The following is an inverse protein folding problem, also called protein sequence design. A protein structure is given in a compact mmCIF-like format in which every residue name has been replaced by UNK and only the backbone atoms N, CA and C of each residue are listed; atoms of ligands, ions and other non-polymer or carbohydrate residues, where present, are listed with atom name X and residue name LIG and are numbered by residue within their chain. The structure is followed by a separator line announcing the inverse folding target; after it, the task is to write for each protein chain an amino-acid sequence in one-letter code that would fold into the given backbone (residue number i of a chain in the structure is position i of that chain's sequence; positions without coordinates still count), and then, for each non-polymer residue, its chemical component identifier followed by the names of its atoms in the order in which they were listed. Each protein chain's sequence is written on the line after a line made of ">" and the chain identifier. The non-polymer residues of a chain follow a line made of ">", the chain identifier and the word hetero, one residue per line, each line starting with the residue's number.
data_IF_700844179054
#
_entry.id   IF_700844179054
#
_cell.length_a   1.000
_cell.length_b   1.000
_cell.length_c   1.000
_cell.angle_alpha   90.00
_cell.angle_beta   90.00
_cell.angle_gamma   90.00
#
_symmetry.space_group_name_H-M   'P 1'
#
loop_
_entity.id
_entity.type
_entity.pdbx_description
1 polymer ?
#
# COMPACT_ATOMS: atom_id res chain seq x y z
N UNK A 1 -15.47 9.70 -4.13
CA UNK A 1 -15.78 10.62 -3.21
C UNK A 1 -15.98 12.24 -3.73
N UNK A 2 -16.53 13.17 -3.46
CA UNK A 2 -16.85 14.26 -3.96
C UNK A 2 -16.80 15.09 -2.87
N UNK A 3 -15.27 16.03 -3.02
CA UNK A 3 -15.12 16.94 -1.75
C UNK A 3 -16.18 18.58 -2.81
N UNK A 4 -16.89 19.11 -1.61
CA UNK A 4 -17.30 20.70 -1.82
C UNK A 4 -16.65 21.21 -1.00
N UNK A 5 -16.43 22.39 -1.21
CA UNK A 5 -16.01 23.83 -0.63
C UNK A 5 -16.28 25.34 -0.73
N UNK A 6 -16.72 26.03 0.08
CA UNK A 6 -18.05 27.35 -0.24
C UNK A 6 -16.45 28.48 0.07
N UNK A 7 -16.89 29.45 -0.82
CA UNK A 7 -15.99 30.28 -0.16
C UNK A 7 -16.88 31.92 0.66
N UNK A 8 -16.39 32.32 1.27
CA UNK A 8 -17.56 33.37 2.21
C UNK A 8 -18.21 34.16 1.39
N UNK A 9 -18.51 33.74 0.03
CA UNK A 9 -18.87 35.03 -1.43
C UNK A 9 -20.23 33.65 -1.60
N UNK A 10 -19.94 32.69 -1.01
CA UNK A 10 -21.09 31.58 -1.41
C UNK A 10 -20.67 30.89 -2.85
N UNK A 11 -19.34 31.21 -3.17
CA UNK A 11 -18.79 30.35 -4.51
C UNK A 11 -18.45 29.10 -4.14
N UNK A 12 -18.96 27.78 -4.93
CA UNK A 12 -18.76 26.80 -4.63
C UNK A 12 -17.66 26.03 -5.40
N UNK A 13 -16.44 25.23 -5.09
CA UNK A 13 -15.71 24.57 -6.15
C UNK A 13 -15.87 23.17 -5.32
N UNK A 14 -16.12 22.53 -6.32
CA UNK A 14 -16.10 20.76 -6.63
C UNK A 14 -15.18 19.90 -6.79
N UNK A 15 -14.38 19.09 -5.95
CA UNK A 15 -13.55 18.50 -6.87
C UNK A 15 -13.80 16.55 -6.81
N UNK A 16 -13.49 16.10 -7.48
CA UNK A 16 -13.90 14.39 -7.59
C UNK A 16 -12.88 13.76 -7.50
N UNK A 17 -12.58 12.98 -6.46
CA UNK A 17 -11.47 11.92 -6.56
C UNK A 17 -12.14 10.78 -6.43
N UNK A 18 -11.96 9.95 -7.85
CA UNK A 18 -11.89 8.51 -8.32
C UNK A 18 -10.67 7.85 -7.48
N UNK A 19 -11.35 6.84 -6.74
CA UNK A 19 -10.50 5.75 -6.30
C UNK A 19 -10.61 4.34 -6.58
N UNK A 20 -9.57 4.39 -7.83
CA UNK A 20 -10.39 2.94 -8.22
C UNK A 20 -9.64 1.75 -7.49
N UNK A 21 -9.98 0.71 -6.63
CA UNK A 21 -9.44 -0.52 -6.24
C UNK A 21 -9.48 -1.24 -7.49
N UNK A 22 -8.94 -1.56 -7.63
CA UNK A 22 -8.86 -2.81 -8.86
C UNK A 22 -8.02 -4.24 -8.23
N UNK A 23 -8.81 -5.46 -8.32
CA UNK A 23 -8.46 -6.68 -8.24
C UNK A 23 -7.71 -7.36 -9.07
N UNK A 24 -6.39 -7.21 -9.61
CA UNK A 24 -5.56 -8.00 -10.30
C UNK A 24 -5.91 -9.59 -10.56
N UNK A 25 -6.41 -10.07 -9.39
CA UNK A 25 -6.24 -11.55 -9.20
C UNK A 25 -7.93 -12.20 -9.48
N UNK A 26 -8.70 -11.37 -10.39
CA UNK A 26 -9.96 -11.86 -10.40
C UNK A 26 -9.99 -12.40 -11.89
N UNK A 27 -9.27 -13.51 -11.72
CA UNK A 27 -9.51 -14.64 -12.91
C UNK A 27 -10.92 -15.98 -11.61
N UNK A 28 -12.04 -14.91 -12.25
CA UNK A 28 -13.07 -16.32 -12.25
C UNK A 28 -12.78 -17.27 -11.37
N UNK A 29 -13.10 -16.79 -10.05
CA UNK A 29 -14.50 -17.88 -9.12
C UNK A 29 -15.63 -16.25 -8.83
N UNK A 30 -16.47 -15.95 -9.35
CA UNK A 30 -17.30 -15.03 -8.61
C UNK A 30 -17.73 -15.53 -7.48
N UNK A 31 -17.00 -15.69 -6.21
CA UNK A 31 -17.25 -15.40 -4.90
C UNK A 31 -18.15 -14.11 -4.95
N UNK A 32 -19.24 -14.19 -4.50
CA UNK A 32 -20.27 -13.23 -4.18
C UNK A 32 -19.67 -13.09 -2.71
N UNK A 33 -18.70 -11.34 -2.57
CA UNK A 33 -18.02 -11.65 -1.17
C UNK A 33 -19.29 -11.28 -0.32
N UNK A 34 -20.83 -10.96 -0.16
CA UNK A 34 -21.90 -10.36 0.37
C UNK A 34 -21.64 -9.26 0.54
N UNK A 35 -21.74 -8.86 1.67
CA UNK A 35 -21.91 -7.00 1.98
C UNK A 35 -20.38 -6.58 2.72
N UNK A 36 -19.49 -7.02 2.90
CA UNK A 36 -17.96 -6.74 2.98
C UNK A 36 -16.70 -7.16 2.26
N UNK A 37 -16.02 -6.70 1.82
CA UNK A 37 -15.02 -7.13 0.72
C UNK A 37 -13.30 -6.40 1.93
N UNK A 38 -12.52 -7.32 2.29
CA UNK A 38 -11.16 -6.90 3.00
C UNK A 38 -10.20 -7.37 2.22
N UNK A 39 -9.58 -6.10 1.76
CA UNK A 39 -8.09 -6.41 1.33
C UNK A 39 -7.19 -6.50 2.31
N UNK A 40 -6.08 -7.15 2.82
CA UNK A 40 -5.19 -7.25 3.80
C UNK A 40 -3.78 -6.16 2.61
N UNK A 41 -3.24 -5.54 3.18
CA UNK A 41 -2.40 -5.21 2.46
C UNK A 41 -1.05 -4.57 3.33
N UNK A 42 0.34 -4.70 3.18
CA UNK A 42 1.44 -4.93 3.81
C UNK A 42 2.98 -4.05 3.38
N UNK A 43 3.15 -3.11 3.99
CA UNK A 43 3.66 -2.20 3.15
C UNK A 43 5.47 -2.02 4.44
N UNK A 44 6.18 -2.06 3.19
CA UNK A 44 7.93 -1.59 3.67
C UNK A 44 8.86 -3.26 3.49
N UNK A 45 7.69 -4.38 3.25
CA UNK A 45 9.20 -5.51 3.38
C UNK A 45 9.02 -5.31 2.09
N UNK A 46 9.78 -6.77 1.90
CA UNK A 46 10.19 -8.04 2.76
C UNK A 46 11.01 -7.65 3.86
N UNK A 47 10.66 -8.13 5.21
CA UNK A 47 11.82 -8.04 5.98
C UNK A 47 12.09 -9.40 6.84
N UNK A 48 12.68 -9.54 8.02
CA UNK A 48 12.66 -10.64 9.39
C UNK A 48 11.35 -11.30 9.27
N UNK A 49 10.19 -10.61 9.40
CA UNK A 49 9.16 -11.86 9.60
C UNK A 49 8.62 -11.92 8.53
N UNK A 50 8.33 -11.60 7.01
CA UNK A 50 7.86 -11.61 6.03
C UNK A 50 7.39 -13.38 5.92
N UNK A 51 8.56 -14.03 6.11
CA UNK A 51 8.41 -15.62 5.62
C UNK A 51 7.55 -16.16 6.68
N UNK A 52 7.23 -16.01 7.88
CA UNK A 52 6.43 -16.20 8.74
C UNK A 52 4.92 -15.70 8.68
N UNK A 53 4.92 -14.51 8.02
CA UNK A 53 3.46 -14.18 7.02
C UNK A 53 3.02 -14.95 6.12
N UNK A 54 3.93 -15.30 5.31
CA UNK A 54 3.65 -16.02 4.51
C UNK A 54 3.31 -17.68 5.02
N UNK A 55 3.81 -18.11 5.48
CA UNK A 55 3.06 -19.31 6.35
C UNK A 55 2.13 -19.15 7.25
N UNK A 56 2.04 -18.27 7.33
CA UNK A 56 0.49 -17.97 7.99
C UNK A 56 -0.88 -17.91 7.51
N UNK A 57 -0.48 -16.73 6.29
CA UNK A 57 -1.18 -16.87 4.81
C UNK A 57 -1.44 -17.89 4.25
N UNK A 58 -0.97 -19.10 4.07
CA UNK A 58 -0.75 -20.17 3.33
C UNK A 58 -1.74 -21.07 4.08
N UNK A 59 -1.73 -21.17 5.44
CA UNK A 59 -2.61 -22.08 6.64
C UNK A 59 -3.70 -21.60 6.52
N UNK A 60 -4.00 -19.97 6.45
CA UNK A 60 -5.53 -19.49 6.37
C UNK A 60 -6.30 -19.62 4.78
N UNK A 61 -5.37 -19.87 3.56
CA UNK A 61 -5.54 -19.92 2.40
C UNK A 61 -5.80 -18.43 1.78
N UNK A 62 -5.19 -17.31 2.45
CA UNK A 62 -5.75 -15.92 2.41
C UNK A 62 -4.86 -15.19 1.20
N UNK A 63 -5.07 -14.74 -0.04
CA UNK A 63 -3.99 -13.94 -0.75
C UNK A 63 -3.71 -12.45 -0.17
N UNK A 64 -3.22 -11.69 -0.41
CA UNK A 64 -2.82 -10.32 0.35
C UNK A 64 -2.49 -9.49 -0.53
N UNK A 65 -1.70 -8.13 -0.63
CA UNK A 65 -0.90 -7.50 -1.57
C UNK A 65 -0.07 -6.47 -0.74
N UNK A 66 1.36 -7.01 -1.40
CA UNK A 66 2.46 -6.57 -0.38
C UNK A 66 3.31 -5.73 -1.28
N UNK A 67 3.09 -4.70 -0.57
CA UNK A 67 4.20 -3.17 -1.29
C UNK A 67 5.41 -2.88 -0.75
N UNK A 68 6.19 -3.37 -1.38
CA UNK A 68 7.49 -4.03 -1.29
C UNK A 68 8.76 -2.50 -1.39
N UNK A 69 9.39 -2.49 -0.68
CA UNK A 69 10.72 -1.76 -0.80
C UNK A 69 12.07 -2.44 -0.44
N UNK A 70 13.40 -1.75 -1.06
CA UNK A 70 14.55 -2.42 -0.85
C UNK A 70 15.35 -1.16 0.48
N UNK A 71 14.58 -1.70 1.15
CA UNK A 71 15.02 -0.88 2.63
C UNK A 71 15.87 -2.38 3.42
N UNK A 72 15.45 -3.70 3.15
CA UNK A 72 16.00 -4.52 3.90
C UNK A 72 16.32 -5.47 2.58
N UNK A 73 17.48 -5.34 1.68
CA UNK A 73 18.32 -6.44 1.38
C UNK A 73 18.41 -7.33 1.07
N UNK A 74 18.60 -7.95 2.21
CA UNK A 74 18.97 -9.09 2.52
C UNK A 74 17.51 -10.30 2.82
N UNK A 75 16.66 -9.71 2.89
CA UNK A 75 15.59 -9.98 2.26
C UNK A 75 14.50 -10.21 1.19
N UNK A 76 15.04 -10.05 0.25
CA UNK A 76 14.55 -9.19 -1.33
C UNK A 76 14.23 -10.40 -2.01
N UNK A 77 14.79 -11.80 -1.73
CA UNK A 77 14.04 -13.43 -2.55
C UNK A 77 13.09 -12.97 -2.21
N UNK A 78 12.17 -12.75 -0.61
CA UNK A 78 10.84 -13.10 -0.23
C UNK A 78 10.03 -12.65 -1.33
N UNK A 79 10.28 -11.52 -2.14
CA UNK A 79 9.47 -11.48 -3.17
C UNK A 79 8.95 -12.10 -4.49
N UNK A 80 9.93 -12.86 -4.21
CA UNK A 80 10.02 -14.14 -5.54
C UNK A 80 8.97 -15.19 -5.06
N UNK A 81 9.05 -15.47 -3.88
CA UNK A 81 8.00 -16.00 -2.37
C UNK A 81 6.38 -15.46 -2.53
N UNK A 82 7.01 -14.66 -1.91
CA UNK A 82 5.06 -13.58 -2.17
C UNK A 82 4.58 -13.73 -3.76
N UNK A 83 5.15 -13.71 -4.38
CA UNK A 83 4.59 -13.56 -6.09
C UNK A 83 4.21 -15.55 -6.23
N UNK A 84 5.18 -16.31 -6.18
CA UNK A 84 4.98 -17.20 -6.33
C UNK A 84 3.61 -18.34 -5.31
N UNK A 85 3.71 -17.89 -4.38
CA UNK A 85 2.27 -18.21 -3.62
C UNK A 85 1.25 -17.43 -3.64
N UNK A 86 1.25 -16.64 -4.82
CA UNK A 86 -0.03 -16.23 -5.58
C UNK A 86 -0.25 -15.14 -4.82
N UNK A 87 0.58 -13.91 -4.46
CA UNK A 87 -0.05 -12.64 -3.24
C UNK A 87 0.65 -11.73 -4.61
N UNK A 88 -0.23 -10.51 -4.46
CA UNK A 88 -0.38 -9.69 -5.29
C UNK A 88 0.97 -8.75 -4.49
N UNK A 89 2.38 -8.62 -5.49
CA UNK A 89 3.74 -7.38 -5.12
C UNK A 89 3.36 -6.55 -5.87
N UNK A 90 3.31 -5.64 -5.02
CA UNK A 90 3.42 -4.34 -5.76
C UNK A 90 4.33 -3.62 -5.26
N UNK A 91 4.67 -2.03 -6.10
CA UNK A 91 5.68 -1.04 -5.87
C UNK A 91 5.36 -0.01 -4.40
N UNK A 92 6.56 -0.26 -3.01
CA UNK A 92 6.31 0.92 -2.34
C UNK A 92 7.26 2.15 -2.82
N UNK A 93 8.92 1.88 -2.82
CA UNK A 93 9.50 2.78 -3.17
C UNK A 93 10.79 1.50 -3.06
N UNK A 94 11.91 1.81 -3.89
CA UNK A 94 12.70 1.49 -3.55
C UNK A 94 14.02 1.70 -2.09
N UNK A 95 13.89 3.13 -1.87
CA UNK A 95 14.70 3.78 -0.50
C UNK A 95 13.63 3.94 0.75
N UNK A 96 12.49 3.99 0.18
CA UNK A 96 11.08 5.15 1.47
C UNK A 96 11.84 6.61 1.94
N UNK A 97 12.92 6.80 1.18
CA UNK A 97 13.42 8.24 1.72
C UNK A 97 12.79 9.31 1.15
N UNK A 98 11.62 10.31 2.00
CA UNK A 98 11.40 11.29 1.57
C UNK A 98 11.34 12.25 1.47
N UNK A 99 12.63 12.26 1.69
CA UNK A 99 13.92 13.70 1.13
C UNK A 99 14.31 13.15 0.27
N UNK A 100 14.30 12.33 -0.55
CA UNK A 100 15.18 12.19 -1.58
C UNK A 100 13.96 11.83 -2.51
N UNK A 101 13.11 10.62 -2.24
CA UNK A 101 11.57 10.96 -3.27
C UNK A 101 10.87 11.40 -3.56
N UNK A 102 10.72 12.62 -3.01
CA UNK A 102 9.61 14.20 -3.08
C UNK A 102 10.37 15.12 -2.92
N UNK A 103 11.15 15.40 -3.64
CA UNK A 103 12.51 16.44 -4.35
C UNK A 103 11.77 16.76 -5.27
N UNK A 104 11.74 16.11 -6.29
CA UNK A 104 10.89 15.85 -7.75
C UNK A 104 10.33 14.82 -8.37
N UNK A 105 9.37 15.21 -9.34
CA UNK A 105 9.12 14.14 -10.24
C UNK A 105 10.36 13.28 -10.68
N UNK A 106 11.54 13.55 -11.00
CA UNK A 106 12.14 12.60 -11.54
C UNK A 106 12.74 11.58 -10.73
N UNK A 107 13.18 12.46 -9.46
CA UNK A 107 13.46 11.36 -8.20
C UNK A 107 12.81 10.23 -7.89
N UNK A 108 11.36 10.90 -7.81
CA UNK A 108 10.16 9.71 -7.37
C UNK A 108 10.47 8.68 -8.43
N UNK A 109 10.21 8.94 -9.42
CA UNK A 109 10.07 7.87 -10.62
C UNK A 109 11.55 7.00 -10.71
N UNK A 110 12.49 7.50 -10.40
CA UNK A 110 13.67 7.16 -10.55
C UNK A 110 13.82 5.75 -9.51
N UNK A 111 13.30 6.33 -8.39
CA UNK A 111 13.19 5.32 -7.52
C UNK A 111 12.40 3.85 -7.75
N UNK A 112 11.13 4.29 -8.13
CA UNK A 112 9.89 3.73 -8.30
C UNK A 112 10.24 2.96 -9.76
N UNK A 113 10.97 2.67 -10.71
CA UNK A 113 11.45 2.29 -11.78
C UNK A 113 12.67 1.33 -10.99
N UNK A 114 14.12 1.39 -9.79
CA UNK A 114 14.76 0.72 -9.30
C UNK A 114 13.93 -0.25 -8.79
N UNK A 115 12.72 0.24 -7.74
CA UNK A 115 11.83 -0.96 -7.32
C UNK A 115 11.43 -1.96 -8.22
N UNK A 116 10.55 -1.47 -8.87
CA UNK A 116 10.05 -2.35 -10.61
C UNK A 116 11.77 -3.09 -11.26
N UNK A 117 12.41 -2.85 -11.23
CA UNK A 117 13.13 -3.55 -11.89
C UNK A 117 13.66 -4.39 -10.92
N UNK A 118 13.89 -4.37 -9.42
CA UNK A 118 14.04 -5.62 -9.07
C UNK A 118 12.76 -6.39 -8.54
N UNK A 119 11.37 -6.20 -8.14
CA UNK A 119 10.29 -6.69 -8.61
C UNK A 119 10.76 -7.79 -9.95
N UNK A 120 11.00 -7.01 -11.13
CA UNK A 120 11.08 -8.12 -12.31
C UNK A 120 11.95 -8.82 -12.56
N UNK A 121 13.13 -8.84 -11.28
CA UNK A 121 14.08 -9.64 -11.79
C UNK A 121 13.82 -10.89 -11.14
N UNK A 122 12.65 -10.73 -9.63
CA UNK A 122 12.67 -11.76 -8.31
C UNK A 122 11.39 -12.69 -9.23
N UNK A 123 10.46 -11.60 -9.97
CA UNK A 123 9.28 -12.66 -10.60
C UNK A 123 8.93 -12.53 -11.73
N UNK A 124 9.79 -12.25 -13.09
CA UNK A 124 9.47 -12.30 -13.89
C UNK A 124 8.78 -10.87 -14.51
N UNK A 125 7.52 -10.10 -13.80
CA UNK A 125 6.79 -9.09 -14.17
C UNK A 125 6.94 -8.21 -13.91
N UNK A 126 6.80 -7.06 -14.64
CA UNK A 126 6.56 -5.83 -13.71
C UNK A 126 5.15 -5.41 -13.23
N UNK A 127 5.78 -4.50 -12.00
CA UNK A 127 4.39 -4.26 -11.05
C UNK A 127 3.66 -3.23 -11.74
N UNK A 128 2.67 -3.23 -11.77
CA UNK A 128 1.42 -2.16 -12.07
C UNK A 128 0.62 -1.40 -11.43
N UNK A 129 1.15 -1.28 -9.87
CA UNK A 129 0.66 -1.03 -8.65
C UNK A 129 1.40 -0.67 -7.69
N UNK A 130 1.06 0.40 -7.59
CA UNK A 130 1.99 0.76 -6.44
C UNK A 130 1.16 1.50 -5.07
N UNK A 131 1.67 2.29 -3.77
CA UNK A 131 1.85 2.81 -3.00
C UNK A 131 2.47 3.77 -2.61
N UNK A 132 2.16 5.29 -2.73
CA UNK A 132 2.71 6.16 -2.28
C UNK A 132 3.14 5.66 -0.86
N UNK A 133 4.59 6.43 -0.27
CA UNK A 133 5.07 5.94 0.86
C UNK A 133 4.22 7.59 1.98
N UNK A 134 3.93 7.13 3.17
CA UNK A 134 2.49 7.81 3.42
C UNK A 134 1.24 8.27 2.48
N UNK A 135 1.13 7.31 1.88
CA UNK A 135 -0.11 7.57 0.73
C UNK A 135 -0.12 8.77 0.08
N UNK A 136 -1.51 8.91 -1.16
CA UNK A 136 -1.03 10.04 -2.35
C UNK A 136 -1.76 11.30 -1.30
N UNK A 137 -2.12 11.52 -0.13
CA UNK A 137 -2.75 12.56 0.07
C UNK A 137 -1.48 12.91 1.60
N UNK A 138 -0.68 12.38 1.59
CA UNK A 138 0.50 12.84 2.47
C UNK A 138 1.13 14.39 2.75
N UNK A 139 1.32 14.99 3.66
CA UNK A 139 1.31 16.48 3.75
C UNK A 139 3.36 17.22 3.77
N UNK A 140 3.98 15.67 4.26
CA UNK A 140 4.96 15.84 4.60
C UNK A 140 6.34 15.80 3.05
N UNK A 141 5.45 15.44 1.86
CA UNK A 141 6.27 15.77 0.88
C UNK A 141 6.50 17.19 0.39
N UNK A 142 5.10 18.26 0.88
CA UNK A 142 5.46 19.35 0.43
C UNK A 142 6.52 20.48 1.49
N UNK A 143 7.32 19.59 2.17
CA UNK A 143 8.41 20.26 2.91
C UNK A 143 9.93 19.99 2.19
N UNK A 144 9.63 18.88 1.07
CA UNK A 144 10.63 19.09 -0.03
C UNK A 144 10.50 19.56 -1.30
N UNK A 145 9.28 19.41 -1.77
CA UNK A 145 8.53 19.95 -3.01
C UNK A 145 7.15 20.16 -2.88
N UNK A 146 6.97 21.70 -3.08
CA UNK A 146 5.59 21.82 -2.60
C UNK A 146 4.36 21.68 -3.44
N UNK A 147 3.55 20.88 -3.71
CA UNK A 147 2.79 20.55 -4.67
C UNK A 147 2.96 19.16 -5.50
N UNK A 148 3.83 18.42 -5.34
CA UNK A 148 4.25 17.53 -5.62
C UNK A 148 3.39 16.23 -5.91
N UNK A 149 2.24 16.35 -4.86
CA UNK A 149 1.59 14.81 -4.76
C UNK A 149 0.75 15.10 -5.78
N UNK A 150 0.39 16.34 -5.83
CA UNK A 150 -0.79 16.37 -6.80
C UNK A 150 -0.23 16.13 -8.50
N UNK A 151 0.76 16.51 -8.62
CA UNK A 151 1.66 15.88 -10.20
C UNK A 151 1.75 14.64 -10.08
N UNK A 152 2.13 14.10 -8.94
CA UNK A 152 2.88 12.48 -9.02
C UNK A 152 1.24 11.39 -9.28
N UNK A 153 0.49 12.17 -8.23
CA UNK A 153 -0.65 11.33 -8.38
C UNK A 153 -1.50 11.50 -10.23
N UNK A 154 -1.45 12.58 -10.78
CA UNK A 154 -2.09 12.44 -12.23
C UNK A 154 -0.57 11.97 -12.97
N UNK A 155 0.26 11.83 -13.06
CA UNK A 155 1.57 11.57 -13.46
C UNK A 155 1.70 9.77 -13.69
N UNK A 156 1.37 9.08 -12.63
CA UNK A 156 1.16 7.69 -12.29
C UNK A 156 -0.27 7.60 -12.66
N UNK A 157 -0.79 7.98 -13.10
CA UNK A 157 -2.13 7.38 -13.56
C UNK A 157 -2.08 8.00 -15.21
N UNK A 158 -1.38 8.70 -15.70
CA UNK A 158 -0.89 8.89 -17.27
C UNK A 158 -0.18 7.72 -17.58
N UNK A 159 0.75 7.05 -16.30
CA UNK A 159 2.14 6.45 -17.21
C UNK A 159 1.45 4.93 -17.23
N UNK A 160 0.19 4.68 -16.68
CA UNK A 160 -1.23 3.36 -16.66
C UNK A 160 -0.62 2.59 -15.54
N UNK A 161 0.26 3.05 -14.66
CA UNK A 161 -0.22 2.83 -13.07
C UNK A 161 -1.59 3.18 -12.11
N UNK A 162 -2.00 1.97 -11.67
CA UNK A 162 -2.63 2.38 -10.96
C UNK A 162 -1.97 2.73 -8.99
N UNK A 163 -2.85 3.60 -8.24
CA UNK A 163 -2.23 3.77 -6.94
C UNK A 163 -3.40 3.59 -6.22
N UNK A 164 -2.60 3.02 -4.55
CA UNK A 164 -3.68 2.25 -4.00
C UNK A 164 -3.26 3.00 -2.63
N UNK A 165 -4.38 3.83 -1.87
CA UNK A 165 -4.44 3.98 -0.29
C UNK A 165 -5.05 2.84 0.30
N UNK A 166 -5.53 3.54 1.46
CA UNK A 166 -6.20 2.70 2.66
C UNK A 166 -7.26 3.26 3.30
N UNK A 167 -7.97 2.86 3.73
CA UNK A 167 -8.74 3.49 4.91
C UNK A 167 -9.08 2.57 5.68
N UNK A 168 -8.53 1.64 6.64
CA UNK A 168 -8.31 1.30 7.68
C UNK A 168 -7.06 0.89 7.97
N UNK A 169 -6.22 1.83 8.96
CA UNK A 169 -5.01 2.00 9.34
C UNK A 169 -4.92 0.71 10.85
N UNK A 170 -4.00 -0.10 10.92
CA UNK A 170 -4.01 -0.73 12.57
C UNK A 170 -3.51 -0.48 12.98
N UNK A 171 -3.31 0.44 13.16
CA UNK A 171 -1.84 1.74 13.64
C UNK A 171 -0.67 1.56 14.25
N UNK A 172 -0.06 0.44 13.67
CA UNK A 172 1.44 0.06 13.25
C UNK A 172 2.23 0.81 13.25
N UNK A 173 1.65 1.86 11.91
CA UNK A 173 2.98 2.57 11.79
C UNK A 173 3.61 3.90 12.44
N UNK A 174 2.78 3.91 13.83
CA UNK A 174 2.68 4.79 14.96
C UNK A 174 4.35 4.59 15.52
N UNK A 175 4.90 6.21 16.08
CA UNK A 175 5.98 6.01 16.57
C UNK A 175 6.41 5.54 17.95
N UNK A 176 4.89 5.04 18.23
CA UNK A 176 4.94 4.16 19.87
C UNK A 176 4.72 2.57 19.36
N UNK A 177 5.26 1.87 19.88
CA UNK A 177 4.56 0.34 19.70
C UNK A 177 3.66 0.17 20.31
N UNK A 178 2.75 -0.89 19.77
CA UNK A 178 1.80 -0.94 19.95
C UNK A 178 1.20 -2.32 20.78
N UNK A 179 0.25 -3.63 21.20
CA UNK A 179 -0.03 -3.99 21.18
C UNK A 179 -0.42 -5.08 20.07
N UNK A 180 -0.22 -6.29 19.76
CA UNK A 180 -0.72 -7.40 19.21
C UNK A 180 -2.28 -6.96 19.31
N UNK A 181 -2.46 -7.27 20.21
CA UNK A 181 -4.36 -6.86 20.79
C UNK A 181 -5.11 -5.81 20.46
N UNK A 182 -3.64 -4.80 19.68
CA UNK A 182 -4.67 -3.72 19.66
C UNK A 182 -4.47 -3.11 18.04
N UNK A 183 -3.28 -4.01 17.25
CA UNK A 183 -3.43 -4.13 16.05
C UNK A 183 -5.01 -4.75 15.73
N UNK A 184 -5.23 -6.22 16.31
CA UNK A 184 -6.22 -6.64 16.00
C UNK A 184 -7.64 -5.95 16.37
N UNK A 185 -7.71 -5.13 17.54
CA UNK A 185 -8.83 -4.52 18.12
C UNK A 185 -8.98 -3.29 16.60
N UNK A 186 -8.22 -2.39 16.54
CA UNK A 186 -7.69 -1.10 15.01
C UNK A 186 -8.56 -2.09 13.87
N UNK A 187 -7.86 -2.81 13.63
CA UNK A 187 -8.39 -3.68 12.05
C UNK A 187 -9.67 -4.28 12.07
N UNK A 188 -10.22 -5.12 13.32
CA UNK A 188 -11.57 -5.39 13.52
C UNK A 188 -12.39 -4.08 13.42
N UNK A 189 -12.54 -3.02 14.16
CA UNK A 189 -13.13 -2.08 14.57
C UNK A 189 -13.11 -0.96 13.06
N UNK A 190 -11.92 -1.17 12.52
CA UNK A 190 -11.72 -0.57 11.35
C UNK A 190 -13.16 -1.07 10.03
N UNK A 191 -12.53 -2.65 9.91
CA UNK A 191 -13.16 -3.46 9.30
C UNK A 191 -15.18 -3.14 9.22
N UNK A 192 -15.21 -3.33 10.13
CA UNK A 192 -16.65 -2.91 11.05
C UNK A 192 -17.59 -1.92 10.43
N UNK A 193 -16.67 -0.68 10.11
CA UNK A 193 -17.27 0.78 9.76
C UNK A 193 -17.38 0.65 8.12
N UNK A 194 -16.97 0.00 7.41
CA UNK A 194 -16.73 -0.11 5.83
C UNK A 194 -17.39 -1.43 5.22
N UNK A 195 -17.82 -1.55 3.85
CA UNK A 195 -18.29 -2.80 3.33
C UNK A 195 -17.00 -2.51 2.51
N UNK A 196 -16.47 -2.37 1.82
CA UNK A 196 -14.96 -2.42 1.32
C UNK A 196 -14.03 -1.66 2.05
N UNK A 197 -13.04 -2.72 2.31
CA UNK A 197 -11.68 -2.18 3.48
C UNK A 197 -10.67 -2.31 2.68
N UNK A 198 -9.74 -1.87 3.04
CA UNK A 198 -8.41 -1.77 2.25
C UNK A 198 -7.27 -1.43 3.49
N UNK A 199 -6.59 -2.48 4.36
CA UNK A 199 -6.00 -2.35 5.93
C UNK A 199 -4.61 -2.07 5.49
N UNK A 200 -4.04 -1.38 5.89
CA UNK A 200 -2.65 -1.04 6.33
C UNK A 200 -2.16 -1.26 7.40
N UNK A 201 -1.25 -2.62 6.77
CA UNK A 201 -0.28 -3.32 7.64
C UNK A 201 1.04 -2.80 7.53
N UNK A 202 2.02 -3.65 8.49
CA UNK A 202 3.84 -3.55 7.82
C UNK A 202 4.12 -4.67 8.51
N UNK A 203 4.53 -5.67 7.48
CA UNK A 203 5.13 -6.95 7.54
C UNK A 203 6.75 -6.76 8.04
N UNK A 204 7.16 -5.60 8.66
CA UNK A 204 8.55 -5.62 8.94
C UNK A 204 8.44 -5.42 10.53
N UNK A 205 7.12 -5.73 11.31
CA UNK A 205 7.23 -5.22 12.85
C UNK A 205 6.25 -6.74 13.21
N UNK A 206 6.75 -7.52 14.12
CA UNK A 206 6.56 -8.80 14.95
C UNK A 206 5.15 -8.57 15.64
N UNK A 207 4.73 -7.63 16.16
CA UNK A 207 3.40 -7.59 16.79
C UNK A 207 2.47 -7.16 15.54
N UNK A 208 2.80 -6.56 14.80
CA UNK A 208 2.19 -6.25 12.79
C UNK A 208 1.57 -8.19 12.49
N UNK A 209 2.38 -8.59 11.83
CA UNK A 209 2.44 -10.08 11.74
C UNK A 209 1.57 -11.46 12.83
N UNK A 210 2.20 -11.03 13.72
CA UNK A 210 1.48 -11.89 14.87
C UNK A 210 -0.07 -11.39 15.48
N UNK A 211 -0.44 -10.38 14.46
CA UNK A 211 -1.79 -9.61 14.65
C UNK A 211 -2.87 -10.60 13.29
N UNK A 212 -2.08 -11.25 12.40
CA UNK A 212 -2.99 -11.89 11.18
C UNK A 212 -3.60 -13.13 11.64
N UNK A 213 -3.12 -14.01 12.62
CA UNK A 213 -3.34 -15.22 13.00
C UNK A 213 -4.28 -15.04 14.54
#
# INVERSE_FOLDING_TARGET
>A
MTYEVSDSSGNKATATRVVSVYDPVATADTVNPGNKIIYLTFDDGPGKYTQGLLDLLDKYNVKVTFFVTNTHPDYQNLIAEEAKRGHTVAIHSASHKYDQIYTSEQAFFDDLEQMNSIIKAQTGNDASIIRFPGGSSNTVSKDYCPGIMTQLVNDVTARGLLYCDWNVSSGDANNKPISTEQVVQNVISGVQSHNVSVVLQHDIKDFSVNAVG
#
